data_IF_951968754515
#
_entry.id   IF_951968754515
#
_cell.length_a   1.000
_cell.length_b   1.000
_cell.length_c   1.000
_cell.angle_alpha   90.00
_cell.angle_beta   90.00
_cell.angle_gamma   90.00
#
_symmetry.space_group_name_H-M   'P 1'
#
loop_
_entity.id
_entity.type
_entity.pdbx_description
1 polymer ?
#
# COMPACT_ATOMS: atom_id res chain seq x y z
N UNK A 1 11.54 -16.17 -3.13
CA UNK A 1 9.89 -15.60 -3.89
C UNK A 1 9.42 -17.03 -3.30
N UNK A 2 7.82 -16.83 -2.48
CA UNK A 2 7.13 -18.19 -2.28
C UNK A 2 5.98 -17.60 -2.68
N UNK A 3 4.68 -18.02 -2.57
CA UNK A 3 3.16 -18.28 -2.83
C UNK A 3 2.16 -18.66 -2.93
N UNK A 4 0.86 -18.60 -3.34
CA UNK A 4 -0.04 -19.41 -3.48
C UNK A 4 -0.04 -19.24 -4.88
N UNK A 5 0.85 -20.52 -5.65
CA UNK A 5 0.63 -20.56 -6.99
C UNK A 5 -0.49 -20.56 -7.73
N UNK A 6 -1.79 -21.32 -7.09
CA UNK A 6 -2.72 -21.40 -8.19
C UNK A 6 -3.82 -20.11 -7.93
N UNK A 7 -3.48 -19.36 -6.77
CA UNK A 7 -4.03 -18.46 -6.78
C UNK A 7 -3.20 -16.96 -7.51
N UNK A 8 -2.03 -17.24 -8.47
CA UNK A 8 -1.58 -16.34 -8.54
C UNK A 8 -0.74 -15.22 -7.20
N UNK A 9 -1.39 -15.43 -6.55
CA UNK A 9 -0.56 -14.37 -5.28
C UNK A 9 0.64 -14.63 -4.71
N UNK A 10 2.26 -13.94 -4.76
CA UNK A 10 3.14 -14.11 -4.82
C UNK A 10 3.60 -13.16 -3.78
N UNK A 11 4.51 -13.97 -2.59
CA UNK A 11 5.01 -12.65 -1.64
C UNK A 11 6.89 -12.46 -2.48
N UNK A 12 7.35 -11.42 -2.48
CA UNK A 12 8.22 -11.21 -3.07
C UNK A 12 9.24 -10.16 -2.05
N UNK A 13 9.72 -10.89 -1.53
CA UNK A 13 10.88 -10.50 -0.37
C UNK A 13 12.12 -10.22 -0.89
N UNK A 14 12.31 -9.12 -1.06
CA UNK A 14 14.01 -8.52 -1.28
C UNK A 14 15.19 -8.23 0.05
N UNK A 15 16.11 -8.61 -0.30
CA UNK A 15 17.21 -8.09 1.09
C UNK A 15 18.27 -6.94 -0.16
N UNK A 16 18.31 -5.88 0.32
CA UNK A 16 18.54 -4.77 -0.42
C UNK A 16 19.72 -4.31 0.25
N UNK A 17 20.71 -4.17 -0.65
CA UNK A 17 22.56 -3.71 -0.33
C UNK A 17 21.86 -2.44 0.83
N UNK A 18 23.05 -2.23 1.77
CA UNK A 18 23.09 -1.36 2.73
C UNK A 18 23.66 0.26 1.86
N UNK A 19 22.97 1.48 1.94
CA UNK A 19 23.02 2.67 0.96
C UNK A 19 22.19 2.88 -0.40
N UNK A 20 21.36 1.32 -0.70
CA UNK A 20 20.57 1.86 -1.47
C UNK A 20 19.39 2.70 -1.14
N UNK A 21 18.82 3.70 -1.91
CA UNK A 21 17.45 3.98 -1.64
C UNK A 21 16.51 3.32 -1.60
N UNK A 22 15.83 2.61 -0.72
CA UNK A 22 14.82 1.61 -1.32
C UNK A 22 13.37 1.95 -1.23
N UNK A 23 13.10 3.53 -0.91
CA UNK A 23 12.26 4.21 -1.45
C UNK A 23 11.97 4.26 -2.80
N UNK A 24 12.91 4.65 -3.73
CA UNK A 24 12.65 4.78 -4.98
C UNK A 24 12.96 3.53 -5.73
N UNK A 25 13.70 2.38 -4.99
CA UNK A 25 13.58 1.28 -5.59
C UNK A 25 12.59 0.55 -5.74
N UNK A 26 11.59 0.87 -4.70
CA UNK A 26 10.31 0.07 -4.57
C UNK A 26 9.23 0.61 -5.21
N UNK A 27 9.09 1.78 -5.52
CA UNK A 27 8.11 2.57 -6.31
C UNK A 27 8.89 2.26 -8.02
N UNK A 28 10.24 1.77 -8.54
CA UNK A 28 10.48 1.40 -9.89
C UNK A 28 9.75 0.04 -9.66
N UNK A 29 9.86 -1.05 -9.05
CA UNK A 29 9.40 -1.99 -8.79
C UNK A 29 8.04 -1.98 -8.74
N UNK A 30 6.88 -1.17 -8.03
CA UNK A 30 5.94 -0.98 -8.42
C UNK A 30 5.42 -0.39 -9.80
N UNK A 31 6.19 0.43 -10.59
CA UNK A 31 5.51 0.51 -12.09
C UNK A 31 5.68 -0.84 -12.66
N UNK A 32 6.65 -1.79 -12.72
CA UNK A 32 6.87 -3.01 -13.07
C UNK A 32 5.39 -3.30 -12.99
N UNK A 33 5.17 -3.77 -11.51
CA UNK A 33 3.80 -4.71 -11.57
C UNK A 33 2.64 -3.54 -12.05
N UNK A 34 2.89 -2.86 -12.29
CA UNK A 34 1.76 -1.94 -13.01
C UNK A 34 1.54 -2.25 -14.54
N UNK A 35 2.68 -2.19 -15.06
CA UNK A 35 3.17 -2.57 -16.49
C UNK A 35 2.82 -4.14 -16.77
N UNK A 36 2.78 -4.68 -16.14
CA UNK A 36 2.10 -5.77 -15.90
C UNK A 36 0.52 -6.31 -15.42
N UNK A 37 -0.19 -5.33 -14.81
CA UNK A 37 -1.43 -5.62 -14.80
C UNK A 37 -1.49 -5.49 -13.51
N UNK A 38 -0.78 -6.49 -12.77
CA UNK A 38 -0.88 -6.85 -11.37
C UNK A 38 -1.35 -6.05 -10.19
N UNK A 39 -2.19 -6.42 -9.81
CA UNK A 39 -2.62 -5.84 -8.11
C UNK A 39 -1.53 -6.12 -7.37
N UNK A 40 -1.47 -4.78 -6.42
CA UNK A 40 -0.88 -4.94 -5.29
C UNK A 40 -1.83 -4.16 -4.26
N UNK A 41 -1.54 -4.09 -2.86
CA UNK A 41 -1.73 -5.75 -2.07
C UNK A 41 -2.61 -6.52 -2.51
N UNK A 42 -2.01 -7.88 -2.62
CA UNK A 42 -2.98 -8.87 -3.19
C UNK A 42 -3.69 -9.32 -1.92
N UNK A 43 -3.11 -10.04 -0.41
CA UNK A 43 -3.54 -10.60 0.38
C UNK A 43 -3.54 -9.38 1.79
N UNK A 44 -2.15 -8.84 1.83
CA UNK A 44 -1.62 -8.46 3.23
C UNK A 44 -2.08 -7.04 3.44
N UNK A 45 -3.38 -6.49 3.12
CA UNK A 45 -4.10 -5.11 2.84
C UNK A 45 -2.81 -4.02 2.59
N UNK A 46 -3.30 -2.69 2.27
CA UNK A 46 -2.49 -1.94 2.46
C UNK A 46 -1.38 -1.16 3.47
N UNK A 47 -1.57 -1.10 4.92
CA UNK A 47 -1.13 -0.89 5.53
C UNK A 47 -0.81 0.55 5.88
N UNK A 48 -0.06 0.68 6.43
CA UNK A 48 0.81 1.97 5.71
C UNK A 48 1.80 1.94 4.64
N UNK A 49 2.20 0.76 3.85
CA UNK A 49 2.75 0.42 3.23
C UNK A 49 3.23 0.78 1.90
N UNK A 50 1.62 1.02 1.38
CA UNK A 50 1.06 1.03 0.12
C UNK A 50 -0.36 2.16 -0.01
N UNK A 51 0.04 2.66 -0.69
CA UNK A 51 -0.92 3.63 -1.27
C UNK A 51 -2.01 2.85 -1.74
N UNK A 52 -3.44 3.48 -0.70
CA UNK A 52 -4.46 2.78 -0.89
C UNK A 52 -5.30 3.44 -2.10
N UNK A 53 -5.87 2.33 -2.84
CA UNK A 53 -7.22 3.08 -4.45
C UNK A 53 -8.08 3.57 -3.40
N UNK A 54 -8.54 4.86 -4.67
CA UNK A 54 -9.60 5.80 -4.00
C UNK A 54 -10.67 5.40 -3.82
N UNK A 55 -11.73 3.69 -3.89
CA UNK A 55 -12.35 2.91 -3.43
C UNK A 55 -11.79 2.59 -2.22
N UNK A 56 -10.90 2.10 -2.16
CA UNK A 56 -10.84 1.75 -0.55
C UNK A 56 -10.79 2.78 0.36
N UNK A 57 -9.98 4.10 0.03
CA UNK A 57 -9.83 5.26 0.79
C UNK A 57 -11.34 5.73 1.41
N UNK A 58 -12.32 5.79 0.24
CA UNK A 58 -14.13 6.09 0.39
C UNK A 58 -14.33 5.31 1.56
N UNK A 59 -14.00 3.64 1.21
CA UNK A 59 -14.88 2.98 2.44
C UNK A 59 -13.89 3.08 3.59
N UNK A 60 -12.83 3.36 3.92
CA UNK A 60 -12.38 4.04 4.98
C UNK A 60 -12.98 4.85 5.87
N UNK A 61 -13.47 6.07 4.76
CA UNK A 61 -13.92 7.33 5.47
C UNK A 61 -15.06 7.05 5.39
N UNK A 62 -16.13 6.27 5.19
CA UNK A 62 -17.53 5.90 5.55
C UNK A 62 -17.58 5.33 6.78
N UNK A 63 -16.46 4.60 6.96
CA UNK A 63 -16.35 3.44 8.33
C UNK A 63 -15.82 4.41 9.35
N UNK A 64 -14.85 5.42 8.97
CA UNK A 64 -14.48 5.96 10.09
C UNK A 64 -14.38 7.34 9.48
N UNK A 65 -15.53 8.58 9.87
CA UNK A 65 -15.95 9.71 9.33
C UNK A 65 -14.64 10.76 10.25
N UNK A 66 -14.71 10.33 11.40
CA UNK A 66 -13.69 10.64 12.08
C UNK A 66 -12.29 10.89 12.24
N UNK A 67 -11.64 9.49 11.89
CA UNK A 67 -10.42 9.07 11.26
C UNK A 67 -9.41 8.89 12.42
N UNK A 68 -10.59 8.51 13.62
CA UNK A 68 -9.87 7.78 14.98
C UNK A 68 -9.81 6.28 15.05
N UNK A 69 -10.03 5.36 14.22
CA UNK A 69 -9.91 4.12 14.31
C UNK A 69 -8.57 3.59 13.02
N UNK A 70 -7.12 3.40 13.55
CA UNK A 70 -6.58 2.91 12.51
C UNK A 70 -6.20 4.51 11.62
N UNK A 71 -5.92 5.48 12.00
CA UNK A 71 -6.11 6.73 10.73
C UNK A 71 -4.45 6.44 10.08
N UNK A 72 -4.15 7.00 8.98
CA UNK A 72 -3.60 7.15 7.81
C UNK A 72 -2.81 5.75 7.22
N UNK A 73 -3.85 4.82 7.26
CA UNK A 73 -3.78 3.39 6.51
C UNK A 73 -4.29 3.86 4.90
N UNK A 74 -2.97 3.21 4.12
CA UNK A 74 -3.32 3.55 2.74
C UNK A 74 -2.28 4.65 2.11
N UNK A 75 -1.87 5.20 3.49
CA UNK A 75 -0.89 6.37 3.05
C UNK A 75 -2.13 7.38 3.14
N UNK A 76 -2.90 7.51 3.81
CA UNK A 76 -3.84 8.60 4.04
C UNK A 76 -3.72 9.43 5.14
N UNK A 77 -4.64 10.20 5.20
CA UNK A 77 -4.39 11.36 6.46
C UNK A 77 -3.96 11.26 7.62
N UNK A 78 -3.47 11.21 8.73
CA UNK A 78 -3.06 10.78 10.27
C UNK A 78 -4.05 11.46 11.13
N UNK A 79 -4.82 12.80 10.50
CA UNK A 79 -4.99 13.69 11.48
C UNK A 79 -6.78 13.51 11.28
N UNK A 80 -7.44 13.99 12.97
CA UNK A 80 -8.74 13.67 13.02
C UNK A 80 -9.80 14.45 12.01
N UNK A 81 -10.70 13.68 11.27
CA UNK A 81 -11.63 14.34 10.22
C UNK A 81 -11.05 14.11 8.51
N UNK A 82 -9.61 13.76 9.05
CA UNK A 82 -9.02 13.37 7.46
C UNK A 82 -8.73 14.80 6.55
N UNK A 83 -8.30 15.36 7.65
CA UNK A 83 -7.70 17.01 7.41
C UNK A 83 -5.71 16.57 6.70
N UNK A 84 -6.07 17.59 5.71
CA UNK A 84 -4.80 17.06 4.68
C UNK A 84 -3.53 17.96 5.25
N UNK A 85 -2.24 18.07 5.01
CA UNK A 85 -0.45 18.58 5.66
C UNK A 85 -0.74 19.44 4.46
N UNK A 86 -0.92 20.87 4.49
CA UNK A 86 -0.42 21.88 3.77
C UNK A 86 1.08 21.65 3.53
#
# INVERSE_FOLDING_TARGET
YYGHFMCYVFHQDYIVKKGVDVHALKEQMLELLQQRGAQYPAEHNVGHLYKGPETLQKFYRENDPTNSMNPGIGKTSKRKNWQEVE
#
